data_IF_483141570025
#
_entry.id   IF_483141570025
#
_cell.length_a   1.000
_cell.length_b   1.000
_cell.length_c   1.000
_cell.angle_alpha   90.00
_cell.angle_beta   90.00
_cell.angle_gamma   90.00
#
_symmetry.space_group_name_H-M   'P 1'
#
loop_
_entity.id
_entity.type
_entity.pdbx_description
1 polymer ?
#
# COMPACT_ATOMS: atom_id res chain seq x y z
N UNK A 1 -14.52 10.28 18.82
CA UNK A 1 -13.22 8.98 19.41
C UNK A 1 -12.74 8.69 17.33
N UNK A 2 -12.21 9.34 17.86
CA UNK A 2 -10.94 8.97 16.39
C UNK A 2 -10.02 7.35 16.82
N UNK A 3 -10.64 6.48 15.98
CA UNK A 3 -10.01 5.38 16.37
C UNK A 3 -8.63 5.36 15.67
N UNK A 4 -7.74 5.00 16.25
CA UNK A 4 -5.93 5.32 16.80
C UNK A 4 -5.58 3.60 16.55
N UNK A 5 -7.07 2.67 16.33
CA UNK A 5 -6.25 0.97 15.82
C UNK A 5 -6.77 0.78 14.72
N UNK A 6 -7.10 1.96 13.56
CA UNK A 6 -7.71 0.95 12.18
C UNK A 6 -6.20 0.77 11.56
N UNK A 7 -5.71 -0.63 11.22
CA UNK A 7 -4.68 -0.82 10.40
C UNK A 7 -4.91 0.12 8.55
N UNK A 8 -3.52 0.59 8.40
CA UNK A 8 -3.40 1.11 7.51
C UNK A 8 -3.14 0.34 6.47
N UNK A 9 -3.72 0.32 4.84
CA UNK A 9 -3.13 -0.06 3.60
C UNK A 9 -1.83 0.65 2.53
N UNK A 10 -1.24 0.34 2.23
CA UNK A 10 -0.36 1.17 1.56
C UNK A 10 -0.11 0.29 0.43
N UNK A 11 -0.26 0.89 -0.72
CA UNK A 11 -0.12 0.76 -2.17
C UNK A 11 0.97 1.45 -3.08
N UNK A 12 1.95 0.83 -3.15
CA UNK A 12 3.31 1.77 -3.92
C UNK A 12 3.58 0.96 -5.32
N UNK A 13 3.32 1.50 -6.27
CA UNK A 13 4.53 1.15 -7.49
C UNK A 13 5.50 2.13 -7.90
N UNK A 14 6.79 1.90 -8.31
CA UNK A 14 7.48 2.06 -8.41
C UNK A 14 7.87 3.25 -7.54
N UNK A 15 7.98 4.50 -8.49
CA UNK A 15 8.65 5.65 -7.29
C UNK A 15 7.69 6.38 -6.92
N UNK A 16 6.46 5.41 -7.02
CA UNK A 16 5.22 6.31 -6.26
C UNK A 16 5.58 5.44 -4.39
N UNK A 17 6.75 4.39 -3.90
CA UNK A 17 7.35 4.48 -2.56
C UNK A 17 7.62 5.56 -1.88
N UNK A 18 7.76 6.98 -2.50
CA UNK A 18 8.25 8.02 -2.13
C UNK A 18 7.86 8.55 -1.11
N UNK A 19 6.28 8.82 -1.17
CA UNK A 19 5.15 9.58 -0.53
C UNK A 19 5.08 8.11 0.64
N UNK A 20 4.74 7.41 0.43
CA UNK A 20 4.42 5.97 0.71
C UNK A 20 5.18 5.62 2.23
N UNK A 21 6.21 5.54 1.76
CA UNK A 21 7.56 5.78 2.93
C UNK A 21 7.37 6.75 3.73
N UNK A 22 7.20 7.94 3.45
CA UNK A 22 7.08 8.88 4.56
C UNK A 22 5.76 8.26 5.57
N UNK A 23 4.58 8.31 4.58
CA UNK A 23 4.01 7.66 5.60
C UNK A 23 3.78 6.49 6.64
N UNK A 24 4.55 5.68 6.04
CA UNK A 24 4.89 3.91 7.02
C UNK A 24 5.75 4.79 7.71
N UNK A 25 6.99 5.73 7.84
CA UNK A 25 7.49 6.05 9.04
C UNK A 25 6.69 6.37 9.65
N UNK A 26 6.04 7.58 9.36
CA UNK A 26 4.54 8.55 10.67
C UNK A 26 3.95 7.35 11.04
N UNK A 27 3.48 6.22 10.68
CA UNK A 27 2.69 5.00 10.81
C UNK A 27 3.62 4.18 12.33
N UNK A 28 4.98 4.08 11.90
CA UNK A 28 5.78 3.31 12.74
C UNK A 28 6.00 4.11 13.71
N UNK A 29 6.13 5.73 13.75
CA UNK A 29 6.70 6.25 14.61
C UNK A 29 5.61 6.09 15.78
N UNK A 30 4.12 6.67 15.22
CA UNK A 30 3.21 6.21 15.83
C UNK A 30 2.49 4.91 16.73
N UNK A 31 3.51 3.93 16.43
CA UNK A 31 2.92 2.72 16.75
C UNK A 31 1.38 2.09 16.01
N UNK A 32 0.82 3.04 14.62
CA UNK A 32 0.13 2.48 14.31
C UNK A 32 0.11 1.22 12.95
N UNK A 33 -0.49 0.03 13.01
CA UNK A 33 -0.14 -0.71 12.08
C UNK A 33 -0.80 -0.69 11.08
N UNK A 34 -0.01 -1.02 9.85
CA UNK A 34 0.07 -0.84 8.35
C UNK A 34 0.28 -2.21 7.85
N UNK A 35 -0.02 -2.68 6.35
CA UNK A 35 0.55 -3.08 5.42
C UNK A 35 0.69 -2.41 4.34
N UNK A 36 2.47 -2.71 3.90
CA UNK A 36 2.82 -2.32 2.66
C UNK A 36 2.71 -2.63 1.23
N UNK A 37 1.94 -2.54 0.28
CA UNK A 37 2.18 -3.31 -1.02
C UNK A 37 3.06 -2.47 -1.97
N UNK A 38 4.49 -2.81 -2.31
CA UNK A 38 5.35 -2.27 -2.86
C UNK A 38 5.60 -3.62 -4.06
N UNK A 39 5.24 -2.90 -5.15
CA UNK A 39 5.02 -2.97 -6.78
C UNK A 39 6.47 -2.91 -7.28
N UNK A 40 7.31 -3.59 -8.18
CA UNK A 40 8.57 -3.25 -9.00
C UNK A 40 8.69 -3.87 -9.89
N UNK A 41 9.35 -3.55 -11.01
CA UNK A 41 10.04 -4.32 -12.21
C UNK A 41 10.62 -5.58 -11.53
N UNK A 42 11.96 -5.36 -10.77
CA UNK A 42 12.53 -6.25 -10.42
C UNK A 42 13.17 -5.98 -9.23
N UNK A 43 13.83 -6.64 -8.24
CA UNK A 43 14.58 -5.52 -6.68
C UNK A 43 15.50 -4.93 -7.13
N UNK A 44 15.99 -4.67 -8.24
CA UNK A 44 17.21 -3.50 -8.91
C UNK A 44 16.01 -2.10 -9.14
N UNK A 45 14.97 -2.34 -9.32
CA UNK A 45 13.86 -1.08 -9.48
C UNK A 45 13.19 -0.70 -7.86
N UNK A 46 13.62 -1.36 -7.35
CA UNK A 46 13.00 -1.19 -6.14
C UNK A 46 13.68 -0.32 -4.95
N UNK A 47 13.23 0.79 -4.97
CA UNK A 47 13.95 2.21 -4.09
C UNK A 47 13.79 1.98 -2.93
N UNK A 48 14.65 2.16 -2.00
CA UNK A 48 14.34 2.22 -0.55
C UNK A 48 14.66 1.19 0.43
N UNK A 49 14.91 -0.16 -0.13
CA UNK A 49 14.75 -1.25 0.32
C UNK A 49 15.50 -1.37 1.83
N UNK A 50 16.27 -0.57 2.09
CA UNK A 50 17.19 -1.31 3.26
C UNK A 50 16.16 -0.19 3.89
N UNK A 51 15.32 1.08 3.58
CA UNK A 51 14.77 1.76 4.31
C UNK A 51 13.38 1.33 5.09
N UNK A 52 13.06 0.20 4.70
CA UNK A 52 11.78 -0.39 4.29
C UNK A 52 12.10 -1.78 5.35
N UNK A 53 13.03 -2.52 5.03
CA UNK A 53 13.73 -3.29 6.00
C UNK A 53 13.84 -2.87 7.39
N UNK A 54 14.14 -2.14 7.84
CA UNK A 54 14.34 -1.43 8.80
C UNK A 54 13.05 -1.06 9.16
N UNK A 55 11.95 -0.95 9.00
CA UNK A 55 10.68 -0.62 8.93
C UNK A 55 9.67 -1.84 9.52
N UNK A 56 10.18 -3.24 8.94
CA UNK A 56 9.62 -4.60 9.27
C UNK A 56 9.20 -5.09 10.44
N UNK A 57 9.88 -4.15 11.72
CA UNK A 57 9.16 -4.83 13.13
C UNK A 57 7.89 -3.37 13.84
N UNK A 58 7.94 -2.61 12.81
CA UNK A 58 6.28 -1.94 12.76
C UNK A 58 5.47 -2.03 12.04
N UNK A 59 5.79 -2.84 11.07
CA UNK A 59 4.41 -3.04 10.15
C UNK A 59 4.79 -4.14 9.43
N UNK A 60 3.91 -4.51 8.27
CA UNK A 60 4.21 -5.76 7.26
C UNK A 60 4.82 -4.75 5.61
N UNK A 61 5.71 -5.40 5.53
CA UNK A 61 5.85 -4.74 4.14
C UNK A 61 5.92 -6.10 3.21
N UNK A 62 5.47 -5.93 1.74
CA UNK A 62 4.75 -6.93 1.11
C UNK A 62 5.63 -6.53 -0.19
N UNK A 63 6.66 -7.21 -0.78
CA UNK A 63 7.51 -7.05 -2.32
C UNK A 63 6.54 -7.79 -3.10
N UNK A 64 6.03 -7.54 -4.57
CA UNK A 64 5.76 -7.90 -5.52
C UNK A 64 6.82 -7.05 -6.86
N UNK A 65 7.84 -8.53 -6.92
CA UNK A 65 8.32 -8.12 -8.20
C UNK A 65 7.83 -8.72 -10.08
N UNK A 66 8.16 -7.93 -11.14
CA UNK A 66 7.90 -8.36 -12.06
C UNK A 66 6.74 -9.15 -11.95
N UNK A 67 5.83 -8.76 -11.65
CA UNK A 67 4.20 -8.99 -11.99
C UNK A 67 3.45 -8.99 -13.01
N UNK A 68 3.10 -9.93 -13.70
CA UNK A 68 1.97 -9.28 -14.86
C UNK A 68 1.00 -8.81 -14.57
N UNK A 69 -0.17 -7.99 -15.40
CA UNK A 69 -0.84 -6.90 -14.59
C UNK A 69 -2.23 -8.31 -14.34
N UNK A 70 -2.49 -9.30 -14.60
CA UNK A 70 -3.27 -10.61 -14.09
C UNK A 70 -2.83 -10.74 -12.21
N UNK A 71 -1.60 -11.07 -12.26
CA UNK A 71 -1.03 -11.25 -11.13
C UNK A 71 -1.29 -9.90 -9.98
N UNK A 72 -1.08 -8.73 -10.74
CA UNK A 72 -1.05 -7.78 -10.27
C UNK A 72 -2.28 -7.30 -9.66
N UNK A 73 -3.67 -7.59 -10.41
CA UNK A 73 -4.48 -7.19 -9.96
C UNK A 73 -5.50 -8.54 -8.67
N UNK A 74 -4.70 -9.44 -8.94
CA UNK A 74 -4.95 -10.74 -7.80
C UNK A 74 -4.12 -10.36 -6.90
N UNK A 75 -2.89 -10.22 -6.51
CA UNK A 75 -2.64 -9.38 -5.47
C UNK A 75 -2.67 -8.17 -4.74
N UNK A 76 -3.60 -7.09 -5.53
CA UNK A 76 -4.32 -6.06 -4.69
C UNK A 76 -5.55 -6.71 -4.26
N UNK A 77 -6.29 -7.82 -5.32
CA UNK A 77 -7.57 -8.08 -4.64
C UNK A 77 -7.14 -8.90 -3.24
N UNK A 78 -6.12 -9.60 -3.19
CA UNK A 78 -5.85 -10.29 -1.96
C UNK A 78 -5.39 -9.39 -0.41
N UNK A 79 -4.93 -8.47 -1.13
CA UNK A 79 -4.66 -7.28 -0.18
C UNK A 79 -5.84 -6.47 0.41
N UNK A 80 -6.96 -6.55 -0.36
CA UNK A 80 -7.94 -5.99 0.56
C UNK A 80 -9.27 -6.85 0.65
N UNK A 81 -9.18 -7.89 0.03
CA UNK A 81 -10.12 -8.98 1.04
C UNK A 81 -10.44 -8.68 2.30
N UNK A 82 -11.61 -8.70 2.41
CA UNK A 82 -12.39 -8.96 4.42
C UNK A 82 -11.77 -7.96 5.06
N UNK A 83 -11.35 -6.85 4.58
CA UNK A 83 -10.44 -5.93 4.96
C UNK A 83 -11.65 -4.95 6.10
N UNK A 84 -11.85 -4.79 6.82
CA UNK A 84 -12.35 -3.76 7.52
C UNK A 84 -13.11 -2.79 7.02
N UNK A 85 -14.38 -2.40 6.48
CA UNK A 85 -14.62 -1.33 5.70
C UNK A 85 -14.15 0.27 6.13
N UNK A 86 -13.82 0.25 7.10
CA UNK A 86 -13.21 1.70 7.61
C UNK A 86 -11.77 2.03 7.25
N UNK A 87 -11.49 0.65 6.94
CA UNK A 87 -9.95 0.34 6.58
C UNK A 87 -9.37 1.94 5.92
N UNK A 88 -8.30 2.66 6.02
CA UNK A 88 -7.87 3.60 4.94
C UNK A 88 -6.97 2.87 3.87
N UNK A 89 -7.24 3.07 2.79
CA UNK A 89 -6.11 2.91 1.93
C UNK A 89 -5.67 3.85 1.34
N UNK A 90 -4.19 3.96 1.06
CA UNK A 90 -3.06 5.08 0.28
C UNK A 90 -2.82 4.52 -0.72
N UNK A 91 -2.85 5.17 -2.23
CA UNK A 91 -2.01 4.37 -3.55
C UNK A 91 -1.53 5.67 -3.80
N UNK A 92 -0.43 4.87 -4.41
CA UNK A 92 1.12 6.12 -5.28
C UNK A 92 1.20 5.08 -6.48
N UNK A 93 1.07 5.67 -7.68
CA UNK A 93 1.69 5.07 -8.62
C UNK A 93 1.58 5.14 -10.50
N UNK A 94 1.77 4.41 -11.37
CA UNK A 94 1.39 4.73 -12.74
C UNK A 94 -0.22 4.47 -12.45
N UNK A 95 -0.71 5.59 -13.33
CA UNK A 95 -2.39 5.35 -13.41
C UNK A 95 -3.30 4.48 -13.37
N UNK A 96 -2.91 3.56 -14.33
CA UNK A 96 -3.56 1.84 -14.58
C UNK A 96 -3.24 1.46 -13.22
N UNK A 97 -1.84 0.80 -12.54
CA UNK A 97 -2.26 0.90 -10.92
C UNK A 97 -3.21 1.02 -10.17
N UNK A 98 -2.98 2.46 -10.29
CA UNK A 98 -3.75 2.60 -8.85
C UNK A 98 -5.45 2.81 -9.55
N UNK A 99 -5.95 2.67 -10.53
CA UNK A 99 -7.39 2.35 -11.05
C UNK A 99 -7.31 0.67 -10.74
N UNK A 100 -6.95 -0.43 -11.22
CA UNK A 100 -6.55 -1.13 -10.21
C UNK A 100 -6.76 -1.49 -8.56
N UNK A 101 -5.98 -0.83 -7.93
CA UNK A 101 -6.20 -0.58 -6.72
C UNK A 101 -7.51 0.38 -5.90
N UNK A 102 -7.85 1.10 -6.82
CA UNK A 102 -9.32 1.47 -6.72
C UNK A 102 -10.14 0.80 -6.44
N UNK A 103 -10.15 -0.05 -7.94
CA UNK A 103 -11.53 -1.17 -7.96
C UNK A 103 -11.58 -2.33 -7.36
N UNK A 104 -10.55 -2.70 -6.59
CA UNK A 104 -10.80 -3.70 -5.87
C UNK A 104 -10.88 -3.11 -4.36
N UNK A 105 -10.31 -2.15 -4.27
CA UNK A 105 -10.62 -1.37 -2.37
C UNK A 105 -11.79 -0.81 -2.81
N UNK A 106 -12.85 -0.21 -3.13
CA UNK A 106 -14.29 -0.18 -3.10
C UNK A 106 -14.81 -0.99 -3.04
N UNK A 107 -14.82 -2.31 -3.07
CA UNK A 107 -15.41 -3.52 -2.28
C UNK A 107 -15.96 -3.84 -1.44
N UNK A 108 -14.18 -3.14 -0.96
CA UNK A 108 -14.59 -3.65 1.10
C UNK A 108 -14.64 -2.61 1.19
N UNK A 109 -13.75 -0.95 0.98
CA UNK A 109 -13.64 -0.27 1.79
C UNK A 109 -14.24 1.63 1.26
N UNK A 110 -15.30 1.98 2.31
CA UNK A 110 -15.33 3.26 1.85
C UNK A 110 -15.19 3.98 1.24
N UNK A 111 -15.56 4.16 0.16
CA UNK A 111 -14.95 5.53 -1.10
C UNK A 111 -14.27 6.44 -0.42
N UNK A 112 -14.37 7.17 0.85
CA UNK A 112 -13.98 8.61 1.53
C UNK A 112 -12.93 8.06 2.01
N UNK A 113 -11.97 6.40 2.10
CA UNK A 113 -11.34 6.14 3.05
C UNK A 113 -10.22 5.53 2.14
N UNK A 114 -10.57 5.75 0.62
CA UNK A 114 -9.75 5.42 -0.36
C UNK A 114 -8.56 6.99 -1.09
N UNK A 115 -7.75 7.14 -0.48
CA UNK A 115 -7.01 8.29 -1.10
C UNK A 115 -5.92 7.79 -1.76
N UNK A 116 -5.27 8.75 -3.32
CA UNK A 116 -4.93 8.43 -4.23
C UNK A 116 -3.90 10.02 -4.35
N UNK A 117 -2.82 9.67 -4.25
CA UNK A 117 -1.72 10.49 -4.45
C UNK A 117 -1.27 10.01 -6.29
N UNK A 118 -0.80 11.65 -6.57
CA UNK A 118 -0.33 11.71 -8.21
C UNK A 118 1.33 12.29 -7.99
N UNK A 119 2.04 11.86 -9.02
CA UNK A 119 3.22 12.30 -9.05
C UNK A 119 3.77 12.73 -10.29
#
# INVERSE_FOLDING_TARGET
MSDSSQKALLFAAGIGITPLLAMAQELAFNQRPFDLHYFARSTEFAAFQDRLSNMEHSGNVHYHYGLTPEATERAVGYAVEAVPSNTHAYCCGPTAFMDVVVAHARQWIYPGNIHLEYF
#
